data_IF_874572099753
#
_entry.id   IF_874572099753
#
_cell.length_a   1.000
_cell.length_b   1.000
_cell.length_c   1.000
_cell.angle_alpha   90.00
_cell.angle_beta   90.00
_cell.angle_gamma   90.00
#
_symmetry.space_group_name_H-M   'P 1'
#
loop_
_entity.id
_entity.type
_entity.pdbx_description
1 polymer ?
#
# COMPACT_ATOMS: atom_id res chain seq x y z
N UNK A 1 5.42 -12.35 18.05
CA UNK A 1 5.65 -13.38 16.77
C UNK A 1 6.70 -13.50 15.50
N UNK A 2 6.22 -12.38 15.08
CA UNK A 2 7.29 -11.72 13.75
C UNK A 2 8.80 -11.58 14.60
N UNK A 3 8.75 -10.59 15.69
CA UNK A 3 10.19 -10.40 16.04
C UNK A 3 10.85 -12.06 16.47
N UNK A 4 10.37 -12.99 17.02
CA UNK A 4 11.31 -14.49 17.39
C UNK A 4 11.88 -15.15 15.85
N UNK A 5 10.23 -15.20 15.12
CA UNK A 5 11.04 -15.93 13.30
C UNK A 5 12.18 -14.61 13.17
N UNK A 6 12.21 -13.61 12.81
CA UNK A 6 13.58 -12.92 12.78
C UNK A 6 14.27 -12.90 13.46
N UNK A 7 14.29 -13.39 14.59
CA UNK A 7 15.77 -13.79 15.70
C UNK A 7 16.22 -15.34 15.15
N UNK A 8 15.07 -15.98 15.11
CA UNK A 8 15.49 -17.72 15.02
C UNK A 8 16.02 -17.50 13.45
N UNK A 9 15.46 -16.90 12.18
CA UNK A 9 15.94 -17.13 11.20
C UNK A 9 17.06 -16.26 10.81
N UNK A 10 17.42 -15.33 11.50
CA UNK A 10 18.55 -14.15 10.96
C UNK A 10 18.20 -13.28 9.81
N UNK A 11 16.90 -13.05 9.17
CA UNK A 11 16.22 -12.30 7.91
C UNK A 11 16.81 -11.18 8.29
N UNK A 12 17.14 -9.72 7.69
CA UNK A 12 17.53 -8.68 8.16
C UNK A 12 16.06 -7.98 7.93
N UNK A 13 15.45 -7.40 9.48
CA UNK A 13 13.89 -6.86 9.15
C UNK A 13 13.61 -6.23 8.39
N UNK A 14 14.68 -5.53 7.56
CA UNK A 14 14.32 -4.29 6.39
C UNK A 14 14.13 -5.29 4.86
N UNK A 15 14.36 -6.62 4.95
CA UNK A 15 14.24 -7.03 3.98
C UNK A 15 12.26 -8.07 4.56
N UNK A 16 11.80 -8.08 5.45
CA UNK A 16 10.26 -8.27 5.40
C UNK A 16 9.60 -7.36 4.83
N UNK A 17 8.20 -7.55 4.00
CA UNK A 17 7.44 -6.63 3.97
C UNK A 17 6.08 -6.77 4.70
N UNK A 18 5.64 -6.66 5.57
CA UNK A 18 4.05 -6.98 5.94
C UNK A 18 3.10 -6.21 5.00
N UNK A 19 2.17 -7.35 4.21
CA UNK A 19 1.74 -6.29 3.60
C UNK A 19 -0.15 -6.59 4.28
N UNK A 20 -0.93 -5.49 4.04
CA UNK A 20 -2.16 -5.08 4.96
C UNK A 20 -3.31 -4.99 3.72
N UNK A 21 -4.13 -5.22 4.15
CA UNK A 21 -5.71 -5.37 3.04
C UNK A 21 -6.10 -4.08 3.91
N UNK A 22 -6.64 -3.36 2.55
CA UNK A 22 -7.51 -2.62 3.66
C UNK A 22 -8.79 -2.70 4.83
N UNK A 23 -9.39 -4.01 4.17
CA UNK A 23 -10.94 -4.75 5.21
C UNK A 23 -10.02 -4.68 6.89
N UNK A 24 -8.66 -4.85 6.97
CA UNK A 24 -8.71 -4.79 8.21
C UNK A 24 -8.66 -4.11 9.60
N UNK A 25 -8.95 -2.69 8.99
CA UNK A 25 -8.70 -1.50 9.52
C UNK A 25 -10.43 -0.98 9.99
N UNK A 26 -11.31 -1.60 9.31
CA UNK A 26 -12.71 -1.28 9.47
C UNK A 26 -13.43 -1.66 10.66
N UNK A 27 -12.87 -2.64 11.68
CA UNK A 27 -13.03 -3.03 13.12
C UNK A 27 -12.65 -2.24 13.97
N UNK A 28 -10.91 -1.79 13.78
CA UNK A 28 -10.76 -1.06 15.56
C UNK A 28 -9.59 -0.57 15.17
N UNK A 29 -9.58 0.68 14.55
CA UNK A 29 -8.33 1.42 14.12
C UNK A 29 -7.35 1.62 14.99
N UNK A 30 -7.94 2.54 16.01
CA UNK A 30 -6.56 2.26 17.04
C UNK A 30 -6.17 1.31 17.58
N UNK A 31 -6.15 0.38 17.75
CA UNK A 31 -5.53 -1.14 18.11
C UNK A 31 -4.93 -1.38 16.57
N UNK A 32 -4.75 -1.36 15.90
CA UNK A 32 -4.06 -1.47 14.64
C UNK A 32 -3.39 -0.73 14.43
N UNK A 33 -3.28 1.12 14.24
CA UNK A 33 -2.31 2.05 14.61
C UNK A 33 -1.18 1.45 15.66
N UNK A 34 -1.67 0.81 17.07
CA UNK A 34 -0.53 0.91 17.71
C UNK A 34 0.13 -0.41 17.21
N UNK A 35 -0.50 -1.06 17.22
CA UNK A 35 0.27 -2.86 16.65
C UNK A 35 1.42 -2.40 15.06
N UNK A 36 0.48 -1.75 14.10
CA UNK A 36 1.39 -1.14 13.21
C UNK A 36 3.06 -0.51 13.32
N UNK A 37 2.44 0.27 14.47
CA UNK A 37 4.23 1.37 14.84
C UNK A 37 4.90 0.22 15.74
N UNK A 38 4.36 -0.89 16.60
CA UNK A 38 4.96 -2.02 16.77
C UNK A 38 6.01 -2.86 16.25
N UNK A 39 5.51 -3.10 14.72
CA UNK A 39 5.87 -3.71 13.91
C UNK A 39 7.03 -2.52 13.20
N UNK A 40 6.62 -1.93 13.38
CA UNK A 40 7.53 -0.84 12.39
C UNK A 40 8.42 -0.23 13.12
N UNK A 41 8.22 -1.22 14.64
CA UNK A 41 9.46 -0.37 15.75
C UNK A 41 10.27 -1.70 15.57
N UNK A 42 10.23 -2.86 14.88
CA UNK A 42 11.23 -4.16 14.20
C UNK A 42 12.09 -3.98 13.15
N UNK A 43 11.88 -2.53 12.62
CA UNK A 43 12.62 -1.96 11.21
C UNK A 43 12.19 -3.25 9.84
N UNK A 44 10.96 -3.28 10.09
CA UNK A 44 9.92 -3.98 9.13
C UNK A 44 9.60 -2.95 8.02
N UNK A 45 8.99 -3.07 6.37
CA UNK A 45 8.58 -2.57 5.85
C UNK A 45 6.85 -3.23 5.79
N UNK A 46 6.43 -2.03 5.51
CA UNK A 46 5.14 -2.15 5.62
C UNK A 46 4.29 -1.81 4.40
N UNK A 47 3.62 -2.61 3.13
CA UNK A 47 2.45 -1.78 2.70
C UNK A 47 0.90 -2.17 2.96
N UNK A 48 0.44 -1.44 2.09
CA UNK A 48 -0.84 -1.27 1.86
C UNK A 48 -1.04 -2.28 0.60
N UNK A 49 -2.19 -3.47 0.80
CA UNK A 49 -2.58 -4.05 -0.57
C UNK A 49 -3.97 -3.27 -1.26
N UNK A 50 -4.25 -3.41 -2.32
CA UNK A 50 -5.84 -3.83 -3.00
C UNK A 50 -6.50 -2.01 -2.57
N UNK A 51 -5.77 -1.20 -2.90
CA UNK A 51 -5.79 0.20 -2.17
C UNK A 51 -7.04 0.49 -3.18
N UNK A 52 -8.32 1.11 -2.98
CA UNK A 52 -9.13 2.08 -3.79
C UNK A 52 -10.10 0.65 -4.53
N UNK A 53 -10.24 -0.65 -3.50
CA UNK A 53 -11.11 -1.62 -4.08
C UNK A 53 -11.97 -1.56 -3.12
N UNK A 54 -12.02 -0.67 -1.30
CA UNK A 54 -12.34 -0.90 -0.45
C UNK A 54 -13.09 0.29 -0.11
N UNK A 55 -13.47 0.33 1.15
CA UNK A 55 -13.61 1.89 1.98
C UNK A 55 -12.63 2.41 2.29
N UNK A 56 -11.65 3.06 1.73
CA UNK A 56 -10.62 3.67 2.42
C UNK A 56 -11.01 5.10 2.84
N UNK A 57 -11.25 5.22 4.26
CA UNK A 57 -10.95 6.30 4.78
C UNK A 57 -9.84 7.08 5.06
N UNK A 58 -9.27 7.52 3.79
CA UNK A 58 -8.50 8.64 3.54
C UNK A 58 -7.74 9.13 5.06
N UNK A 59 -8.98 9.81 6.05
CA UNK A 59 -8.64 10.06 6.96
C UNK A 59 -7.37 9.50 7.92
N UNK A 60 -7.32 8.45 8.08
CA UNK A 60 -6.27 7.44 8.74
C UNK A 60 -4.99 6.94 7.94
N UNK A 61 -5.22 6.99 6.36
CA UNK A 61 -3.96 6.71 5.90
C UNK A 61 -2.83 7.23 6.29
N UNK A 62 -3.19 8.65 7.15
CA UNK A 62 -1.70 10.17 7.19
C UNK A 62 -1.16 9.40 8.75
N UNK A 63 -2.24 8.17 9.25
CA UNK A 63 -1.70 7.62 10.70
C UNK A 63 -0.98 6.29 10.48
N UNK A 64 -1.16 5.78 9.55
CA UNK A 64 -0.33 4.78 9.39
C UNK A 64 0.62 4.54 9.40
N UNK A 65 1.98 3.72 9.97
CA UNK A 65 3.36 3.87 9.68
C UNK A 65 3.70 3.06 8.58
N UNK A 66 2.94 3.85 7.07
CA UNK A 66 3.45 2.24 6.24
C UNK A 66 4.06 3.54 5.35
N UNK A 67 4.84 2.23 4.35
CA UNK A 67 6.08 2.55 3.41
C UNK A 67 5.59 2.92 1.34
N UNK A 68 4.42 1.98 1.57
CA UNK A 68 4.39 1.56 0.08
C UNK A 68 2.63 1.45 -0.08
N UNK A 69 2.32 2.28 -1.06
CA UNK A 69 0.82 1.50 -1.13
C UNK A 69 0.86 0.79 -2.52
N UNK A 70 -0.23 0.18 -3.01
CA UNK A 70 -0.61 -1.03 -3.91
C UNK A 70 -1.44 -0.62 -4.60
N UNK A 71 -1.44 -0.12 -5.90
CA UNK A 71 -2.59 0.11 -6.72
C UNK A 71 -3.20 -1.12 -7.47
N UNK A 72 -4.56 -1.24 -6.93
CA UNK A 72 -4.94 -3.02 -7.15
C UNK A 72 -4.96 -3.17 -9.10
N UNK A 73 -4.69 -4.03 -9.60
CA UNK A 73 -4.67 -4.53 -10.89
C UNK A 73 -6.47 -4.24 -11.53
N UNK A 74 -7.51 -3.92 -10.60
CA UNK A 74 -8.69 -3.35 -11.99
C UNK A 74 -8.74 -2.23 -12.15
N UNK A 75 -7.93 -1.24 -11.03
CA UNK A 75 -7.77 0.19 -11.99
C UNK A 75 -6.56 0.09 -12.73
N UNK A 76 -5.42 -0.77 -12.74
CA UNK A 76 -4.08 -0.60 -14.14
C UNK A 76 -4.94 -0.90 -15.48
N UNK A 77 -5.58 -2.29 -15.26
CA UNK A 77 -6.44 -2.98 -16.09
C UNK A 77 -7.06 -1.73 -17.09
N UNK A 78 -7.97 -0.60 -16.45
CA UNK A 78 -8.68 -0.06 -17.05
C UNK A 78 -8.57 1.13 -17.43
N UNK A 79 -6.97 1.33 -16.86
CA UNK A 79 -6.21 2.87 -17.51
C UNK A 79 -6.49 3.69 -18.78
N UNK A 80 -6.29 2.48 -19.77
CA UNK A 80 -6.65 2.69 -21.24
C UNK A 80 -7.59 2.91 -21.73
N UNK A 81 -9.12 2.60 -21.11
CA UNK A 81 -10.53 2.21 -21.41
C UNK A 81 -11.17 3.29 -20.75
N UNK A 82 -11.17 3.69 -19.40
CA UNK A 82 -11.80 4.52 -18.83
C UNK A 82 -11.30 5.59 -18.50
N UNK A 83 -11.29 7.09 -18.51
CA UNK A 83 -10.90 8.55 -18.06
C UNK A 83 -11.36 8.18 -16.45
N UNK A 84 -12.03 7.79 -16.39
CA UNK A 84 -12.62 7.59 -14.82
C UNK A 84 -11.21 6.70 -14.07
N UNK A 85 -11.11 5.84 -14.21
CA UNK A 85 -10.38 4.85 -13.73
C UNK A 85 -8.74 5.17 -14.04
N UNK A 86 -8.20 6.23 -14.80
CA UNK A 86 -7.46 7.04 -15.23
C UNK A 86 -6.76 8.15 -14.04
N UNK A 87 -8.35 8.70 -13.93
CA UNK A 87 -7.83 9.84 -13.32
C UNK A 87 -7.83 9.75 -11.79
N UNK A 88 -8.56 8.27 -11.59
CA UNK A 88 -8.47 7.97 -10.12
C UNK A 88 -7.18 7.32 -9.68
N UNK A 89 -6.52 6.32 -10.54
CA UNK A 89 -4.92 6.19 -10.30
C UNK A 89 -4.17 7.46 -9.97
N UNK A 90 -4.37 8.54 -10.96
CA UNK A 90 -3.47 9.58 -10.78
C UNK A 90 -3.55 10.18 -9.54
N UNK A 91 -4.96 10.32 -9.16
CA UNK A 91 -5.40 10.67 -7.81
C UNK A 91 -4.69 10.22 -6.66
N UNK A 92 -4.72 8.66 -6.74
CA UNK A 92 -3.92 7.94 -5.82
C UNK A 92 -2.70 7.74 -5.53
N UNK A 93 -1.90 7.97 -7.34
CA UNK A 93 -0.53 8.44 -7.23
C UNK A 93 -0.21 9.45 -6.11
N UNK A 94 -1.22 10.74 -6.39
CA UNK A 94 -0.53 12.17 -5.90
C UNK A 94 -0.45 12.02 -4.90
N UNK A 95 -1.88 11.23 -3.68
CA UNK A 95 -1.87 11.50 -2.69
C UNK A 95 -0.93 10.71 -2.33
N UNK A 96 -0.42 9.53 -2.44
CA UNK A 96 0.97 8.76 -1.62
C UNK A 96 2.24 9.84 -1.52
N UNK A 97 2.36 10.27 -2.86
CA UNK A 97 3.49 11.21 -2.93
C UNK A 97 3.54 12.13 -1.74
N UNK A 98 2.07 12.50 -1.80
CA UNK A 98 2.21 13.80 -0.79
C UNK A 98 2.45 12.96 0.49
N UNK A 99 1.77 12.01 1.00
CA UNK A 99 2.30 11.77 1.98
C UNK A 99 3.83 11.14 1.99
N UNK A 100 4.39 11.01 1.19
CA UNK A 100 5.73 10.71 1.16
C UNK A 100 6.07 8.79 1.30
N UNK A 101 4.89 8.52 0.95
CA UNK A 101 4.49 6.99 0.32
C UNK A 101 5.11 6.57 -0.92
N UNK A 102 5.68 5.35 -1.25
CA UNK A 102 6.15 4.17 -2.57
C UNK A 102 4.78 3.85 -2.91
N UNK A 103 4.91 4.28 -4.43
CA UNK A 103 3.64 3.42 -5.09
C UNK A 103 3.98 1.94 -5.62
N UNK A 104 3.45 1.43 -5.90
CA UNK A 104 3.99 -0.13 -6.89
C UNK A 104 2.10 0.22 -7.20
N UNK A 105 2.11 -0.10 -8.68
CA UNK A 105 1.11 -0.29 -9.14
C UNK A 105 1.07 -1.82 -10.11
N UNK A 106 0.08 -2.30 -9.72
CA UNK A 106 -0.36 -3.77 -9.97
C UNK A 106 -0.85 -4.06 -10.93
N UNK A 107 -0.69 -5.75 -11.85
CA UNK A 107 -1.17 -6.02 -12.82
C UNK A 107 -0.57 -4.86 -13.92
N UNK A 108 0.80 -4.57 -14.13
CA UNK A 108 0.91 -3.68 -15.68
C UNK A 108 0.91 -4.79 -16.65
N UNK A 109 0.62 -5.22 -17.23
CA UNK A 109 0.90 -6.35 -18.65
C UNK A 109 1.09 -5.28 -19.89
N UNK A 110 1.05 -4.28 -20.15
CA UNK A 110 0.91 -3.54 -21.71
C UNK A 110 2.08 -2.41 -21.50
N UNK A 111 2.59 -2.12 -22.39
CA UNK A 111 3.60 -0.82 -22.55
C UNK A 111 2.61 0.69 -22.41
N UNK A 112 1.89 0.25 -22.87
CA UNK A 112 0.65 1.98 -22.76
C UNK A 112 0.59 2.00 -20.71
N UNK A 113 0.05 0.96 -21.04
CA UNK A 113 -0.37 1.17 -19.11
C UNK A 113 1.45 1.35 -18.12
N UNK A 114 2.15 1.33 -18.69
CA UNK A 114 3.58 1.48 -17.92
C UNK A 114 4.12 3.02 -18.36
N UNK A 115 3.74 3.39 -19.86
CA UNK A 115 4.36 4.66 -19.68
C UNK A 115 3.17 5.60 -19.34
N UNK A 116 2.11 5.36 -18.82
CA UNK A 116 0.70 6.03 -18.21
C UNK A 116 1.39 6.48 -16.90
N UNK A 117 1.69 5.18 -16.04
CA UNK A 117 2.14 5.18 -14.50
C UNK A 117 3.40 5.80 -14.74
N UNK A 118 4.26 5.97 -15.39
CA UNK A 118 5.73 6.97 -15.07
C UNK A 118 5.47 8.38 -15.58
N UNK A 119 4.23 9.10 -16.03
CA UNK A 119 4.52 10.07 -16.45
C UNK A 119 3.95 11.39 -15.35
#
# INVERSE_FOLDING_TARGET
QIEAVLADTGLPPACLDIELTESLFMDDITVAVELLHSMKALGVSMSIDDFGTGYSSLSYLSRFPIDVLKIDRSFVSAINRDANDAALVSSIIALAHNLKLSVIAEGVETAEQLAYLRG
#
